data_IF_350729914232
#
_entry.id   IF_350729914232
#
_cell.length_a   1.000
_cell.length_b   1.000
_cell.length_c   1.000
_cell.angle_alpha   90.00
_cell.angle_beta   90.00
_cell.angle_gamma   90.00
#
_symmetry.space_group_name_H-M   'P 1'
#
loop_
_entity.id
_entity.type
_entity.pdbx_description
1 polymer ?
#
# COMPACT_ATOMS: atom_id res chain seq x y z
N UNK A 1 10.84 25.87 -7.37
CA UNK A 1 11.20 24.56 -7.00
C UNK A 1 10.74 23.85 -5.75
N UNK A 2 10.09 24.13 -4.74
CA UNK A 2 8.87 23.46 -3.81
C UNK A 2 7.86 23.28 -4.38
N UNK A 3 7.44 23.98 -5.02
CA UNK A 3 6.00 23.93 -5.59
C UNK A 3 6.07 22.92 -6.93
N UNK A 4 6.92 23.09 -8.14
CA UNK A 4 7.32 22.30 -8.51
C UNK A 4 7.62 20.98 -8.60
N UNK A 5 8.07 20.42 -7.47
CA UNK A 5 8.92 19.05 -6.72
C UNK A 5 7.26 18.73 -6.33
N UNK A 6 6.72 19.48 -5.72
CA UNK A 6 5.34 18.75 -5.52
C UNK A 6 4.30 18.67 -6.67
N UNK A 7 4.34 19.73 -7.81
CA UNK A 7 3.62 18.79 -9.16
C UNK A 7 3.89 17.72 -9.65
N UNK A 8 5.73 17.44 -9.38
CA UNK A 8 6.21 16.32 -9.97
C UNK A 8 5.68 15.11 -8.81
N UNK A 9 5.81 15.16 -8.13
CA UNK A 9 4.69 13.97 -6.62
C UNK A 9 3.44 13.78 -7.57
N UNK A 10 2.66 15.10 -8.07
CA UNK A 10 1.33 14.97 -8.01
C UNK A 10 0.91 14.28 -9.52
N UNK A 11 2.22 14.52 -10.33
CA UNK A 11 1.64 13.68 -11.76
C UNK A 11 2.25 12.72 -11.71
N UNK A 12 3.08 11.87 -11.30
CA UNK A 12 3.77 10.75 -10.96
C UNK A 12 2.85 9.57 -9.70
N UNK A 13 2.31 10.11 -8.93
CA UNK A 13 1.35 9.98 -8.18
C UNK A 13 -0.22 9.11 -9.20
N UNK A 14 -0.56 10.13 -9.94
CA UNK A 14 -1.80 10.04 -11.14
C UNK A 14 -0.81 8.87 -11.99
N UNK A 15 0.22 9.44 -12.62
CA UNK A 15 0.45 8.08 -14.06
C UNK A 15 -0.15 6.58 -12.88
N UNK A 16 0.51 6.36 -11.93
CA UNK A 16 0.84 5.51 -11.68
C UNK A 16 -0.09 4.76 -11.06
N UNK A 17 -1.49 5.50 -10.27
CA UNK A 17 -2.98 5.02 -10.34
C UNK A 17 -3.59 4.95 -11.59
N UNK A 18 -3.43 5.84 -12.25
CA UNK A 18 -3.73 5.17 -13.35
C UNK A 18 -3.28 3.91 -14.19
N UNK A 19 -2.20 3.78 -14.36
CA UNK A 19 -1.66 2.40 -14.79
C UNK A 19 -1.77 1.01 -14.20
N UNK A 20 -2.15 1.79 -12.57
CA UNK A 20 -2.61 0.59 -11.73
C UNK A 20 -4.17 0.07 -11.98
N UNK A 21 -5.16 0.96 -12.21
CA UNK A 21 -6.32 1.16 -12.36
C UNK A 21 -6.62 0.44 -13.99
N UNK A 22 -5.82 0.58 -15.05
CA UNK A 22 -5.44 0.29 -16.31
C UNK A 22 -5.91 -1.23 -16.50
N UNK A 23 -4.46 -1.58 -15.63
CA UNK A 23 -4.32 -3.36 -15.18
C UNK A 23 -5.79 -3.71 -14.29
N UNK A 24 -6.19 -3.55 -13.35
CA UNK A 24 -7.23 -3.85 -12.53
C UNK A 24 -8.02 -4.21 -13.13
N UNK A 25 -8.62 -2.91 -14.51
CA UNK A 25 -9.60 -3.34 -15.22
C UNK A 25 -9.62 -4.49 -16.08
N UNK A 26 -8.42 -5.32 -16.33
CA UNK A 26 -8.17 -6.76 -16.67
C UNK A 26 -9.00 -7.40 -16.01
N UNK A 27 -8.78 -7.25 -14.36
CA UNK A 27 -9.10 -8.58 -13.66
C UNK A 27 -10.61 -8.05 -12.31
N UNK A 28 -11.44 -7.66 -12.73
CA UNK A 28 -13.07 -7.28 -12.37
C UNK A 28 -12.67 -8.74 -11.11
N UNK A 29 -12.92 -9.96 -11.38
CA UNK A 29 -13.00 -11.24 -10.25
C UNK A 29 -11.92 -11.21 -9.33
N UNK A 30 -10.92 -10.09 -9.49
CA UNK A 30 -10.00 -10.21 -8.21
C UNK A 30 -10.26 -8.46 -7.36
N UNK A 31 -10.64 -7.67 -8.00
CA UNK A 31 -11.78 -6.77 -6.67
C UNK A 31 -12.41 -7.05 -6.11
N UNK A 32 -12.57 -7.26 -4.71
CA UNK A 32 -13.47 -7.28 -3.67
C UNK A 32 -14.22 -6.09 -3.11
N UNK A 33 -15.48 -5.51 -4.06
CA UNK A 33 -16.19 -4.40 -3.32
C UNK A 33 -16.97 -5.33 -2.20
N UNK A 34 -16.97 -4.60 -0.93
CA UNK A 34 -18.24 -5.00 -0.55
C UNK A 34 -18.38 -3.49 0.45
N UNK A 35 -19.71 -3.50 1.08
CA UNK A 35 -20.08 -2.27 2.29
C UNK A 35 -19.55 -2.69 3.22
N UNK A 36 -19.32 -1.63 4.09
CA UNK A 36 -18.98 -2.13 5.77
C UNK A 36 -20.38 -2.62 6.04
N UNK A 37 -20.20 -4.16 7.16
CA UNK A 37 -21.31 -5.07 7.02
C UNK A 37 -21.98 -4.51 8.75
N UNK A 38 -21.08 -3.24 9.57
CA UNK A 38 -21.23 -3.06 10.34
C UNK A 38 -20.64 -1.57 11.04
N UNK A 39 -20.84 -1.03 11.66
CA UNK A 39 -20.38 -0.05 12.14
C UNK A 39 -18.79 -0.20 12.94
N UNK A 40 -17.99 0.81 12.44
CA UNK A 40 -16.38 1.05 13.06
C UNK A 40 -15.93 -0.89 12.10
N UNK A 41 -16.41 -1.40 11.46
CA UNK A 41 -15.71 -2.48 10.94
C UNK A 41 -14.47 -2.34 10.43
N UNK A 42 -13.70 -3.38 11.02
CA UNK A 42 -12.12 -3.27 10.54
C UNK A 42 -11.93 -3.90 9.42
N UNK A 43 -11.87 -3.61 8.07
CA UNK A 43 -11.65 -3.82 7.19
C UNK A 43 -10.01 -4.34 6.91
N UNK A 44 -9.05 -4.50 7.49
CA UNK A 44 -8.31 -5.68 7.82
C UNK A 44 -8.48 -6.85 7.98
N UNK A 45 -9.38 -7.12 8.61
CA UNK A 45 -10.17 -8.33 8.93
C UNK A 45 -10.66 -9.51 7.61
N UNK A 46 -10.14 -8.14 6.47
CA UNK A 46 -10.32 -9.05 5.03
C UNK A 46 -9.55 -8.95 4.40
N UNK A 47 -8.75 -9.66 4.04
CA UNK A 47 -6.98 -9.98 3.66
C UNK A 47 -7.25 -9.82 1.77
N UNK A 48 -8.27 -9.78 1.40
CA UNK A 48 -8.49 -10.19 0.18
C UNK A 48 -8.03 -11.29 -0.89
N UNK A 49 -8.17 -11.26 -2.04
CA UNK A 49 -8.45 -12.30 -3.06
C UNK A 49 -6.42 -13.19 -2.43
N UNK A 50 -6.93 -14.60 -3.19
CA UNK A 50 -5.36 -15.21 -2.52
C UNK A 50 -4.59 -14.61 -3.89
N UNK A 51 -4.98 -14.70 -5.39
CA UNK A 51 -4.17 -14.17 -6.16
C UNK A 51 -3.03 -13.00 -5.83
N UNK A 52 -3.72 -12.49 -4.80
CA UNK A 52 -2.96 -10.95 -4.43
C UNK A 52 -2.03 -11.32 -2.87
N UNK A 53 -1.79 -12.75 -2.54
CA UNK A 53 -1.21 -12.90 -1.35
C UNK A 53 -0.32 -13.73 -1.52
N UNK A 54 0.28 -14.08 -2.19
CA UNK A 54 1.25 -14.73 -2.68
C UNK A 54 2.41 -14.07 -3.82
N UNK A 55 4.26 -14.74 -3.80
CA UNK A 55 4.45 -14.51 -5.04
C UNK A 55 5.00 -16.04 -5.61
N UNK A 56 5.13 -15.95 -6.97
CA UNK A 56 6.20 -16.48 -7.57
C UNK A 56 7.29 -16.89 -7.31
N UNK A 57 8.28 -17.93 -6.84
CA UNK A 57 9.99 -17.56 -6.78
C UNK A 57 10.54 -17.42 -8.46
N UNK A 58 9.60 -18.30 -9.05
CA UNK A 58 10.53 -18.64 -10.47
C UNK A 58 9.33 -18.46 -11.43
N UNK A 59 9.28 -17.28 -12.33
CA UNK A 59 8.17 -17.11 -13.46
C UNK A 59 8.20 -18.34 -14.49
N UNK A 60 9.00 -19.16 -14.88
CA UNK A 60 8.84 -20.51 -15.58
C UNK A 60 8.09 -21.16 -15.04
N UNK A 61 7.12 -21.39 -13.79
CA UNK A 61 6.55 -22.13 -13.19
C UNK A 61 5.17 -21.01 -13.02
N UNK A 62 5.01 -19.81 -13.52
CA UNK A 62 3.73 -19.41 -13.20
C UNK A 62 2.45 -19.72 -13.75
N UNK A 63 2.56 -20.30 -15.44
CA UNK A 63 1.32 -21.16 -15.82
C UNK A 63 1.22 -22.32 -14.91
N UNK A 64 2.00 -23.51 -14.97
CA UNK A 64 1.59 -24.03 -13.88
C UNK A 64 0.67 -23.84 -12.61
N UNK A 65 1.10 -22.65 -11.92
CA UNK A 65 0.47 -22.38 -10.66
C UNK A 65 -0.58 -21.84 -11.00
N UNK A 66 -0.39 -21.28 -11.73
CA UNK A 66 -2.29 -20.56 -12.36
C UNK A 66 -2.76 -21.87 -12.59
N UNK A 67 -2.70 -22.88 -13.05
CA UNK A 67 -3.75 -23.64 -13.49
C UNK A 67 -3.43 -24.19 -12.04
N UNK A 68 -3.15 -25.09 -11.51
CA UNK A 68 -3.00 -25.49 -10.09
C UNK A 68 -3.67 -24.68 -9.33
N UNK A 69 -3.82 -23.01 -9.01
CA UNK A 69 -4.67 -22.42 -8.18
C UNK A 69 -6.04 -22.19 -9.56
N UNK A 70 -6.25 -21.91 -10.17
CA UNK A 70 -7.33 -22.04 -11.07
C UNK A 70 -8.31 -20.34 -10.73
N UNK A 71 -9.59 -20.97 -10.75
CA UNK A 71 -10.85 -20.21 -9.61
C UNK A 71 -10.56 -19.82 -8.29
N UNK A 72 -9.67 -21.18 -7.30
CA UNK A 72 -9.09 -20.38 -6.30
C UNK A 72 -8.31 -19.26 -6.12
N UNK A 73 -7.56 -18.61 -7.36
CA UNK A 73 -7.33 -17.29 -7.19
C UNK A 73 -8.12 -16.20 -6.91
N UNK A 74 -9.36 -16.39 -6.87
CA UNK A 74 -10.30 -15.25 -6.95
C UNK A 74 -10.97 -15.53 -5.45
N UNK A 75 -10.93 -16.52 -4.66
CA UNK A 75 -11.54 -16.82 -3.47
C UNK A 75 -10.63 -15.58 -2.33
N UNK A 76 -11.60 -15.26 -1.55
CA UNK A 76 -11.50 -14.12 -0.72
C UNK A 76 -11.05 -14.45 0.73
N UNK A 77 -9.51 -14.21 1.25
CA UNK A 77 -9.39 -15.01 2.52
C UNK A 77 -9.60 -14.05 3.48
N UNK A 78 -10.15 -14.22 4.92
CA UNK A 78 -10.74 -13.86 5.99
C UNK A 78 -9.88 -14.16 6.92
N UNK A 79 -9.79 -13.57 8.35
CA UNK A 79 -9.82 -13.74 9.54
C UNK A 79 -10.47 -15.04 9.90
N UNK A 80 -11.77 -14.64 9.99
CA UNK A 80 -12.46 -15.73 10.62
C UNK A 80 -13.67 -15.96 10.15
N UNK A 81 -14.43 -17.20 9.75
CA UNK A 81 -15.48 -17.52 9.76
C UNK A 81 -16.73 -16.34 9.88
N UNK A 82 -16.87 -15.97 11.55
CA UNK A 82 -17.88 -14.33 11.76
C UNK A 82 -17.31 -13.68 10.94
N UNK A 83 -16.47 -13.04 10.34
CA UNK A 83 -16.20 -11.94 9.31
C UNK A 83 -16.64 -12.68 8.08
N UNK A 84 -16.05 -14.16 7.72
CA UNK A 84 -16.97 -14.24 6.14
C UNK A 84 -17.94 -14.27 6.08
N UNK A 85 -18.98 -14.77 7.34
CA UNK A 85 -20.30 -14.91 7.42
C UNK A 85 -21.47 -13.53 7.31
N UNK A 86 -20.55 -12.58 8.07
CA UNK A 86 -21.07 -10.99 8.27
C UNK A 86 -20.97 -10.70 7.17
N UNK A 87 -19.94 -10.79 6.13
CA UNK A 87 -20.14 -9.96 4.99
C UNK A 87 -20.45 -10.68 4.05
N UNK A 88 -20.83 -11.97 3.74
CA UNK A 88 -21.87 -12.51 2.69
C UNK A 88 -23.51 -12.30 3.17
N UNK A 89 -23.58 -11.98 4.37
CA UNK A 89 -25.24 -11.20 4.79
C UNK A 89 -25.62 -9.41 4.23
N UNK A 90 -24.29 -9.20 4.76
CA UNK A 90 -24.79 -7.63 4.91
C UNK A 90 -23.84 -7.28 4.16
N UNK A 91 -22.53 -7.69 3.90
CA UNK A 91 -21.69 -6.83 2.64
C UNK A 91 -21.89 -6.48 0.85
N UNK A 92 -22.93 -6.97 0.98
CA UNK A 92 -23.77 -6.60 -0.56
C UNK A 92 -23.14 -6.89 -1.19
N UNK A 93 -22.74 -7.90 -1.40
CA UNK A 93 -21.70 -8.62 -2.27
C UNK A 93 -22.17 -8.96 -3.77
N UNK A 94 -22.12 -7.80 -4.72
CA UNK A 94 -22.38 -8.54 -6.21
C UNK A 94 -22.46 -9.26 -6.86
N UNK A 95 -21.78 -10.21 -6.39
CA UNK A 95 -21.29 -11.66 -7.33
C UNK A 95 -21.05 -12.88 -6.50
N UNK A 96 -21.32 -14.02 -6.50
CA UNK A 96 -20.56 -15.23 -5.99
C UNK A 96 -19.12 -15.62 -5.82
N UNK A 97 -19.15 -15.55 -4.23
CA UNK A 97 -17.57 -15.39 -3.74
C UNK A 97 -17.71 -16.82 -2.89
N UNK A 98 -16.35 -17.05 -2.62
CA UNK A 98 -16.12 -18.08 -1.98
C UNK A 98 -15.40 -17.66 -1.22
N UNK A 99 -15.14 -17.58 0.30
CA UNK A 99 -14.44 -16.98 1.46
C UNK A 99 -13.59 -18.18 2.01
N UNK A 100 -12.66 -17.69 2.78
CA UNK A 100 -11.49 -19.19 2.97
C UNK A 100 -11.07 -18.39 4.38
N UNK A 101 -11.79 -18.98 5.94
CA UNK A 101 -11.79 -18.02 7.03
C UNK A 101 -10.36 -19.17 7.44
N UNK A 102 -9.21 -18.47 7.96
CA UNK A 102 -8.02 -18.47 8.39
C UNK A 102 -7.88 -19.30 10.22
N UNK A 103 -9.04 -19.33 10.15
CA UNK A 103 -9.41 -19.87 11.42
C UNK A 103 -9.94 -21.50 11.31
N UNK A 104 -10.59 -21.93 10.34
CA UNK A 104 -11.19 -22.69 9.72
C UNK A 104 -10.42 -23.63 8.59
N UNK A 105 -10.30 -22.89 7.48
CA UNK A 105 -9.12 -23.25 6.56
C UNK A 105 -8.67 -24.39 6.27
N UNK A 106 -8.48 -26.05 6.12
CA UNK A 106 -7.00 -26.13 6.41
C UNK A 106 -6.74 -27.42 4.27
N UNK A 107 -5.51 -26.99 4.69
CA UNK A 107 -4.86 -27.61 3.18
C UNK A 107 -4.44 -28.93 3.56
N UNK A 108 -4.19 -29.52 2.59
CA UNK A 108 -3.52 -31.40 3.02
C UNK A 108 -2.66 -31.32 1.86
N UNK A 109 -1.54 -30.65 2.72
CA UNK A 109 0.18 -31.11 1.61
C UNK A 109 0.53 -32.35 1.61
N UNK A 110 0.86 -32.86 0.30
CA UNK A 110 1.72 -34.19 -0.10
C UNK A 110 2.84 -34.67 1.26
N UNK A 111 2.29 -35.43 1.81
CA UNK A 111 3.99 -35.94 2.68
C UNK A 111 5.10 -36.32 2.22
N UNK A 112 6.09 -35.87 2.71
CA UNK A 112 7.56 -36.39 2.68
C UNK A 112 7.67 -37.63 1.93
N UNK A 113 6.88 -38.79 2.36
CA UNK A 113 7.28 -39.84 2.02
C UNK A 113 6.60 -39.68 0.00
N UNK A 114 5.50 -39.63 -0.10
CA UNK A 114 5.22 -39.54 -1.00
C UNK A 114 5.92 -38.35 -2.42
N UNK A 115 6.16 -37.02 -1.38
CA UNK A 115 7.64 -36.60 -2.53
C UNK A 115 8.82 -37.67 -2.56
N UNK A 116 8.91 -38.18 -1.93
CA UNK A 116 10.62 -38.80 -1.93
C UNK A 116 10.59 -39.87 -3.03
N UNK A 117 9.22 -40.77 -2.74
CA UNK A 117 8.85 -41.70 -3.97
C UNK A 117 8.76 -40.64 -5.37
N UNK A 118 8.44 -40.11 -5.34
CA UNK A 118 8.09 -39.27 -6.49
C UNK A 118 9.41 -39.34 -6.99
N UNK A 119 10.59 -38.37 -6.05
CA UNK A 119 11.72 -37.97 -6.83
C UNK A 119 12.52 -39.00 -7.02
N UNK A 120 12.21 -40.23 -6.13
CA UNK A 120 13.02 -41.54 -6.55
C UNK A 120 12.65 -42.30 -8.12
N UNK A 121 11.34 -42.15 -8.60
CA UNK A 121 10.96 -42.42 -9.72
C UNK A 121 11.51 -41.87 -10.82
N UNK A 122 11.02 -40.55 -11.02
CA UNK A 122 11.60 -39.34 -12.07
C UNK A 122 12.68 -38.71 -11.80
N UNK A 123 13.15 -38.85 -10.57
CA UNK A 123 14.54 -37.68 -10.45
C UNK A 123 14.04 -36.60 -9.40
N UNK A 124 15.07 -35.83 -9.04
CA UNK A 124 14.44 -34.43 -7.90
C UNK A 124 14.42 -33.32 -8.67
N UNK A 125 15.01 -33.13 -10.01
CA UNK A 125 14.76 -32.40 -10.67
C UNK A 125 13.71 -31.94 -11.15
N UNK A 126 13.14 -33.08 -11.77
CA UNK A 126 11.97 -33.37 -12.51
C UNK A 126 10.45 -33.29 -12.35
N UNK A 127 10.14 -33.38 -10.49
CA UNK A 127 9.30 -33.21 -9.85
C UNK A 127 9.93 -32.26 -8.30
N UNK A 128 8.67 -31.14 -8.58
CA UNK A 128 8.80 -30.59 -7.16
C UNK A 128 7.03 -29.62 -6.66
N UNK A 129 6.67 -29.96 -5.35
CA UNK A 129 5.80 -29.36 -4.50
C UNK A 129 5.76 -27.95 -5.01
N UNK A 130 4.28 -28.00 -6.12
CA UNK A 130 3.47 -26.42 -5.56
C UNK A 130 3.94 -25.16 -4.71
N UNK A 131 3.71 -25.44 -3.41
CA UNK A 131 4.00 -25.22 -2.42
C UNK A 131 5.36 -24.57 -2.21
N UNK A 132 6.44 -25.36 -2.82
CA UNK A 132 7.99 -25.05 -2.42
C UNK A 132 8.13 -23.92 -3.58
N UNK A 133 7.33 -23.21 -4.28
CA UNK A 133 7.73 -22.82 -5.40
C UNK A 133 7.12 -20.98 -5.59
N UNK A 134 6.36 -21.10 -4.27
CA UNK A 134 5.44 -19.56 -3.90
C UNK A 134 6.35 -19.18 -2.43
N UNK A 135 6.38 -17.92 -2.34
CA UNK A 135 6.28 -16.60 -1.42
C UNK A 135 4.83 -16.49 -0.55
N UNK A 136 5.18 -16.50 0.38
CA UNK A 136 4.09 -15.84 1.11
C UNK A 136 4.31 -15.99 2.87
N UNK A 137 3.16 -14.89 3.67
CA UNK A 137 3.14 -14.74 4.94
C UNK A 137 3.36 -16.10 5.71
N UNK A 138 3.75 -16.34 6.74
CA UNK A 138 3.39 -17.44 7.49
C UNK A 138 1.67 -17.77 7.52
N UNK A 139 1.32 -16.64 8.12
CA UNK A 139 -0.09 -16.62 8.84
C UNK A 139 -1.00 -17.12 7.54
N UNK A 140 -0.58 -17.29 6.61
CA UNK A 140 -1.32 -17.70 4.82
C UNK A 140 -1.25 -19.25 5.02
N UNK A 141 -0.12 -19.68 5.68
CA UNK A 141 0.18 -21.21 5.32
C UNK A 141 -1.12 -22.33 5.22
N UNK A 142 -2.18 -22.34 5.91
CA UNK A 142 -3.43 -23.06 5.89
C UNK A 142 -3.93 -23.42 4.65
N UNK A 143 -3.74 -21.76 4.15
CA UNK A 143 -4.67 -21.45 2.52
C UNK A 143 -3.80 -21.80 1.66
N UNK A 144 -2.60 -21.44 1.51
CA UNK A 144 -1.58 -21.69 0.32
C UNK A 144 -1.16 -23.29 0.79
N UNK A 145 -1.28 -24.33 1.46
CA UNK A 145 -1.47 -25.72 1.52
C UNK A 145 -2.78 -25.88 0.95
N UNK A 146 -4.04 -25.33 1.38
CA UNK A 146 -4.99 -25.50 0.72
C UNK A 146 -5.07 -24.78 -0.95
N UNK A 147 -4.60 -24.66 -1.59
CA UNK A 147 -4.70 -24.00 -2.77
C UNK A 147 -3.53 -24.72 -3.37
N UNK A 148 -2.34 -24.90 -2.74
CA UNK A 148 -0.79 -26.03 -3.75
C UNK A 148 -0.38 -26.86 -3.07
N UNK A 149 -1.49 -27.13 -1.92
CA UNK A 149 -0.37 -28.22 -0.85
C UNK A 149 -0.37 -29.14 -1.82
N UNK A 150 -1.18 -29.90 -2.15
CA UNK A 150 -2.58 -31.12 -2.91
C UNK A 150 -1.29 -31.72 -4.23
N UNK A 151 -0.16 -30.91 -4.52
CA UNK A 151 -0.15 -31.04 -6.40
C UNK A 151 1.37 -30.68 -6.56
N UNK A 152 1.98 -31.86 -7.71
CA UNK A 152 2.76 -31.74 -7.62
C UNK A 152 3.76 -31.29 -9.24
N UNK A 153 4.50 -30.52 -9.54
CA UNK A 153 4.80 -30.23 -10.82
C UNK A 153 5.78 -30.69 -11.14
N UNK A 154 5.46 -31.29 -13.08
CA UNK A 154 6.67 -31.79 -13.42
C UNK A 154 7.17 -31.39 -15.01
N UNK A 155 8.34 -31.51 -15.53
CA UNK A 155 9.41 -30.98 -16.27
C UNK A 155 8.09 -31.12 -17.54
N UNK A 156 7.51 -32.22 -17.80
CA UNK A 156 7.16 -33.02 -19.20
C UNK A 156 5.71 -34.11 -19.13
N UNK A 157 5.02 -34.29 -19.61
CA UNK A 157 3.97 -34.76 -20.02
C UNK A 157 3.93 -36.37 -19.72
N UNK A 158 4.69 -36.94 -19.91
CA UNK A 158 5.49 -38.61 -19.44
C UNK A 158 5.77 -38.39 -18.15
N UNK A 159 6.51 -37.43 -17.41
CA UNK A 159 6.74 -37.70 -16.45
C UNK A 159 5.89 -37.30 -15.28
N UNK A 160 4.47 -36.07 -15.74
CA UNK A 160 3.24 -36.06 -14.92
C UNK A 160 2.83 -37.53 -15.16
N UNK A 161 2.30 -38.31 -16.02
CA UNK A 161 1.63 -39.06 -16.21
C UNK A 161 2.36 -40.32 -15.12
N UNK A 162 3.83 -40.42 -15.19
CA UNK A 162 3.78 -41.72 -15.22
C UNK A 162 4.01 -41.16 -13.12
N UNK A 163 4.34 -40.16 -12.69
CA UNK A 163 3.90 -39.89 -11.07
C UNK A 163 2.76 -40.14 -10.96
N UNK A 164 1.62 -39.38 -11.85
CA UNK A 164 -0.12 -39.43 -11.30
C UNK A 164 -0.35 -40.83 -10.96
N UNK A 165 -0.34 -41.65 -11.89
CA UNK A 165 -0.78 -42.88 -11.78
C UNK A 165 -0.18 -43.78 -11.18
N UNK A 166 1.10 -43.69 -10.70
CA UNK A 166 2.03 -44.64 -9.91
C UNK A 166 1.32 -44.92 -8.46
N UNK A 167 0.80 -46.42 -7.96
CA UNK A 167 0.76 -46.61 -7.42
C UNK A 167 1.09 -46.14 -5.42
N UNK A 168 1.68 -46.16 -5.38
CA UNK A 168 2.63 -45.39 -3.95
C UNK A 168 2.58 -43.71 -3.91
N UNK A 169 2.04 -43.25 -4.95
CA UNK A 169 1.90 -41.76 -5.15
C UNK A 169 0.21 -41.33 -5.31
N UNK A 170 -0.21 -41.43 -6.19
CA UNK A 170 -1.67 -41.45 -6.65
C UNK A 170 -1.49 -39.88 -6.37
N UNK A 171 -1.14 -38.64 -6.67
CA UNK A 171 -1.52 -37.63 -6.90
C UNK A 171 -1.63 -36.77 -8.29
N UNK A 172 -2.41 -35.58 -8.26
CA UNK A 172 -2.82 -34.68 -9.08
C UNK A 172 -1.60 -33.94 -9.74
N UNK A 173 -0.75 -34.28 -11.20
CA UNK A 173 0.70 -33.57 -11.17
C UNK A 173 -0.15 -32.07 -12.57
N UNK A 174 0.81 -31.68 -12.64
CA UNK A 174 1.11 -30.61 -13.77
C UNK A 174 2.45 -30.48 -14.45
N UNK A 175 2.15 -29.95 -15.17
CA UNK A 175 3.17 -29.72 -16.08
C UNK A 175 3.50 -28.28 -16.52
N UNK A 176 4.93 -27.91 -16.74
CA UNK A 176 5.11 -26.43 -16.64
C UNK A 176 4.52 -25.90 -17.76
N UNK A 177 4.01 -26.03 -18.72
CA UNK A 177 3.12 -25.86 -19.89
C UNK A 177 1.64 -25.96 -19.47
N UNK A 178 1.31 -26.15 -18.32
CA UNK A 178 -0.31 -26.30 -17.63
C UNK A 178 -0.92 -27.62 -18.21
N UNK A 179 -0.60 -28.95 -18.37
CA UNK A 179 -1.44 -30.06 -18.50
C UNK A 179 -1.61 -30.45 -17.17
N UNK A 180 -2.83 -30.95 -17.21
CA UNK A 180 -3.21 -31.87 -15.75
C UNK A 180 -3.66 -33.31 -15.77
N UNK A 181 -3.05 -33.92 -15.29
CA UNK A 181 -3.22 -35.51 -14.86
C UNK A 181 -3.83 -35.71 -13.52
N UNK A 182 -4.91 -36.23 -13.96
CA UNK A 182 -5.53 -36.43 -12.16
C UNK A 182 -5.84 -38.02 -12.18
N UNK A 183 -5.14 -38.54 -10.92
CA UNK A 183 -5.05 -39.98 -10.84
C UNK A 183 -6.95 -40.45 -10.75
N UNK A 184 -7.90 -39.30 -10.48
CA UNK A 184 -8.93 -39.68 -10.76
C UNK A 184 -9.14 -40.12 -12.30
N UNK A 185 -8.57 -40.20 -13.52
CA UNK A 185 -8.71 -40.68 -14.94
C UNK A 185 -8.88 -39.47 -15.58
N UNK A 186 -8.70 -38.54 -15.13
CA UNK A 186 -8.85 -36.93 -16.00
C UNK A 186 -7.62 -36.43 -16.55
N UNK A 187 -7.40 -36.16 -17.60
CA UNK A 187 -6.70 -35.34 -18.22
C UNK A 187 -7.21 -34.08 -18.66
N UNK A 188 -6.18 -32.60 -18.65
CA UNK A 188 -6.89 -31.93 -19.40
C UNK A 188 -5.30 -31.02 -19.74
N UNK A 189 -5.67 -30.42 -20.95
CA UNK A 189 -4.54 -29.96 -21.51
C UNK A 189 -4.82 -28.78 -22.90
N UNK A 190 -3.81 -28.35 -23.74
CA UNK A 190 -4.28 -27.66 -24.79
C UNK A 190 -3.04 -25.86 -24.75
N UNK A 191 -3.59 -25.49 -25.76
CA UNK A 191 -3.04 -23.83 -26.53
C UNK A 191 -2.88 -23.35 -25.12
N UNK A 192 -1.91 -22.58 -24.70
CA UNK A 192 -1.91 -21.68 -23.30
C UNK A 192 -0.67 -20.57 -24.11
N UNK A 193 -0.73 -19.45 -23.14
CA UNK A 193 -0.13 -18.49 -23.38
C UNK A 193 1.69 -18.14 -22.97
N UNK A 194 2.32 -17.75 -23.62
CA UNK A 194 3.89 -17.80 -22.52
C UNK A 194 3.87 -17.53 -20.84
N UNK A 195 5.05 -17.97 -20.39
CA UNK A 195 5.00 -17.50 -18.47
C UNK A 195 5.24 -15.86 -18.53
N UNK A 196 5.82 -15.07 -19.66
CA UNK A 196 5.36 -13.93 -19.44
C UNK A 196 4.59 -13.11 -19.78
N UNK A 197 3.22 -13.58 -20.35
CA UNK A 197 1.84 -13.08 -20.77
C UNK A 197 0.89 -14.05 -19.71
N UNK A 198 1.34 -15.05 -18.44
CA UNK A 198 0.73 -15.76 -17.62
C UNK A 198 -0.35 -14.68 -17.00
N UNK A 199 -1.25 -14.75 -16.45
CA UNK A 199 -2.23 -14.22 -15.42
C UNK A 199 -1.45 -13.87 -14.38
N UNK A 200 -1.08 -14.79 -13.61
CA UNK A 200 0.01 -14.24 -12.81
C UNK A 200 0.76 -13.15 -12.55
N UNK A 201 1.69 -13.59 -13.52
CA UNK A 201 3.09 -12.28 -14.25
C UNK A 201 1.96 -10.82 -14.21
N UNK A 202 0.78 -10.97 -14.83
CA UNK A 202 -0.05 -9.21 -14.94
C UNK A 202 -0.98 -9.33 -13.39
N UNK A 203 -0.61 -10.09 -12.96
CA UNK A 203 -1.40 -9.94 -11.62
C UNK A 203 -0.31 -8.92 -10.48
N UNK A 204 0.50 -9.50 -10.93
CA UNK A 204 2.12 -9.24 -9.96
C UNK A 204 2.34 -8.20 -10.32
N UNK A 205 2.43 -7.71 -11.74
CA UNK A 205 2.51 -6.22 -12.05
C UNK A 205 1.53 -5.44 -11.59
N UNK A 206 0.12 -5.74 -11.84
CA UNK A 206 -0.76 -4.96 -11.18
C UNK A 206 -0.46 -4.33 -9.86
N UNK A 207 -0.34 -5.56 -9.08
CA UNK A 207 0.20 -5.43 -7.37
C UNK A 207 1.51 -4.71 -7.35
N UNK A 208 2.74 -4.97 -8.19
CA UNK A 208 3.82 -3.63 -7.78
C UNK A 208 3.25 -2.20 -7.81
N UNK A 209 2.41 -1.74 -9.35
CA UNK A 209 1.56 -0.84 -9.76
C UNK A 209 0.97 -0.22 -8.42
N UNK A 210 -0.02 -1.00 -7.80
CA UNK A 210 -1.09 -0.55 -6.78
C UNK A 210 -0.19 0.19 -5.80
N UNK A 211 1.02 -0.86 -5.18
CA UNK A 211 2.03 -0.39 -4.16
C UNK A 211 2.92 0.54 -4.33
N UNK A 212 2.87 0.95 -5.87
CA UNK A 212 3.96 1.67 -6.18
C UNK A 212 3.18 3.24 -6.23
N UNK A 213 2.06 3.10 -6.08
CA UNK A 213 0.81 4.17 -6.43
C UNK A 213 0.37 4.59 -5.07
N UNK A 214 0.09 3.89 -4.26
CA UNK A 214 -0.39 3.78 -2.79
C UNK A 214 0.96 4.38 -2.23
N UNK A 215 1.89 4.60 -2.04
CA UNK A 215 3.72 5.02 -1.85
C UNK A 215 3.20 6.32 -2.40
N UNK A 216 3.34 6.15 -3.45
CA UNK A 216 3.11 7.63 -4.25
C UNK A 216 2.02 9.10 -3.98
N UNK A 217 1.29 8.39 -3.72
CA UNK A 217 -0.17 9.41 -2.95
C UNK A 217 0.16 9.59 -1.21
N UNK A 218 0.64 8.63 -0.49
CA UNK A 218 1.39 8.83 0.64
C UNK A 218 2.22 10.26 0.81
N UNK A 219 3.19 10.08 -0.30
CA UNK A 219 4.51 11.12 -0.52
C UNK A 219 3.64 12.63 -0.48
N UNK A 220 2.43 12.60 -1.60
CA UNK A 220 1.72 13.28 -2.21
C UNK A 220 0.93 13.87 -0.39
N UNK A 221 0.41 13.29 -0.01
CA UNK A 221 -0.18 13.44 1.35
C UNK A 221 0.46 14.37 2.36
N UNK A 222 1.95 13.47 2.96
CA UNK A 222 2.85 14.19 3.48
C UNK A 222 3.29 15.59 2.99
N UNK A 223 3.70 15.82 1.55
CA UNK A 223 3.83 16.92 0.69
C UNK A 223 2.95 17.81 1.51
N UNK A 224 1.60 17.49 0.85
CA UNK A 224 0.55 18.82 0.87
C UNK A 224 0.64 19.01 2.45
N UNK A 225 0.81 18.12 3.50
CA UNK A 225 1.06 18.44 4.96
C UNK A 225 1.74 19.82 5.28
N UNK A 226 3.01 19.42 4.57
CA UNK A 226 4.40 20.59 4.98
C UNK A 226 4.34 21.58 3.88
N UNK A 227 3.40 21.73 2.66
CA UNK A 227 3.53 23.14 2.44
C UNK A 227 2.14 23.78 3.11
N UNK A 228 1.07 23.15 3.81
CA UNK A 228 0.10 24.17 4.62
C UNK A 228 1.00 24.38 5.59
N UNK A 229 1.70 23.60 6.64
CA UNK A 229 2.92 23.67 7.61
C UNK A 229 3.59 24.70 7.51
N UNK A 230 3.86 25.20 6.06
CA UNK A 230 5.14 25.89 5.84
C UNK A 230 4.20 27.70 5.25
N UNK A 231 2.87 27.31 4.44
CA UNK A 231 1.94 28.69 4.34
C UNK A 231 1.45 29.14 5.95
N UNK A 232 1.01 28.21 6.97
CA UNK A 232 0.61 29.08 7.66
C UNK A 232 1.91 29.74 8.94
N UNK A 233 3.38 29.04 8.89
CA UNK A 233 4.35 29.71 9.67
C UNK A 233 4.62 31.13 8.46
N UNK A 234 4.47 30.98 7.44
CA UNK A 234 4.56 32.51 6.69
C UNK A 234 3.83 33.64 7.04
N UNK A 235 2.46 32.87 7.10
CA UNK A 235 1.62 34.11 7.29
C UNK A 235 1.64 34.55 8.95
N UNK A 236 2.34 33.87 9.77
CA UNK A 236 2.72 34.13 11.26
C UNK A 236 4.01 35.07 11.23
N UNK A 237 4.91 34.74 10.23
CA UNK A 237 5.78 35.46 9.89
C UNK A 237 5.52 36.93 9.91
N UNK A 238 4.57 37.17 8.63
CA UNK A 238 4.11 38.43 8.21
C UNK A 238 3.46 39.14 9.41
N UNK A 239 2.48 38.59 9.96
CA UNK A 239 1.91 39.46 11.26
C UNK A 239 2.59 39.79 12.03
N UNK A 240 3.53 39.08 12.90
CA UNK A 240 4.90 39.28 13.33
C UNK A 240 5.38 40.73 13.12
N UNK A 241 6.02 40.45 11.26
CA UNK A 241 6.25 41.70 11.14
C UNK A 241 5.54 43.03 10.75
N UNK A 242 4.49 43.16 10.80
CA UNK A 242 3.84 44.03 10.68
C UNK A 242 3.26 44.54 12.36
N UNK A 243 3.25 43.71 13.19
CA UNK A 243 3.16 43.68 14.55
C UNK A 243 4.53 44.56 14.77
N UNK A 244 5.29 44.22 14.67
CA UNK A 244 7.12 44.62 14.78
C UNK A 244 7.33 46.26 14.49
N UNK A 245 6.70 46.40 13.15
CA UNK A 245 6.32 47.77 12.54
C UNK A 245 5.62 49.02 12.76
N UNK A 246 4.70 48.11 13.53
CA UNK A 246 3.61 49.15 14.43
C UNK A 246 4.00 49.64 15.38
N UNK A 247 5.11 48.33 16.08
CA UNK A 247 5.58 48.74 17.84
C UNK A 247 6.90 50.07 17.69
N UNK A 248 7.47 49.43 16.51
CA UNK A 248 8.71 50.42 16.29
C UNK A 248 8.75 52.05 15.80
N UNK A 249 6.79 51.86 14.79
CA UNK A 249 6.53 53.53 14.56
C UNK A 249 6.27 54.08 15.96
N UNK A 250 5.52 53.09 16.88
CA UNK A 250 5.20 54.16 17.89
C UNK A 250 5.68 54.48 19.07
N UNK A 251 7.21 53.79 19.22
CA UNK A 251 8.53 54.08 19.67
C UNK A 251 8.45 55.41 19.44
N UNK A 252 8.73 55.06 18.14
CA UNK A 252 9.56 56.62 17.13
C UNK A 252 8.56 57.79 17.56
N UNK A 253 7.21 57.95 17.87
CA UNK A 253 6.25 58.65 18.03
C UNK A 253 6.22 59.16 19.41
N UNK A 254 6.38 57.94 20.58
CA UNK A 254 6.94 58.53 21.49
C UNK A 254 7.70 59.05 21.96
N UNK A 255 9.15 58.65 21.33
CA UNK A 255 10.75 59.15 21.42
C UNK A 255 10.97 60.97 21.03
N UNK A 256 9.86 61.26 20.10
CA UNK A 256 9.91 62.46 19.14
C UNK A 256 9.15 63.38 20.76
N UNK A 257 7.73 62.76 20.81
CA UNK A 257 6.94 63.57 21.94
C UNK A 257 7.96 63.57 22.94
N UNK A 258 8.92 62.57 23.25
CA UNK A 258 9.57 63.06 24.54
C UNK A 258 10.74 64.02 24.55
N UNK A 259 11.21 64.14 23.12
CA UNK A 259 12.48 65.08 22.92
C UNK A 259 11.56 67.03 22.44
N UNK A 260 10.72 66.66 22.41
CA UNK A 260 9.15 67.83 22.09
C UNK A 260 8.80 68.33 23.59
N UNK A 261 8.32 67.48 24.40
CA UNK A 261 8.08 67.73 25.82
C UNK A 261 9.96 68.17 26.71
N UNK A 262 10.85 68.25 26.31
CA UNK A 262 11.68 68.30 27.51
C UNK A 262 12.41 69.80 26.89
N UNK A 263 12.26 69.98 25.11
CA UNK A 263 12.69 70.92 24.83
C UNK A 263 11.79 72.14 25.10
N UNK A 264 10.05 72.04 25.26
CA UNK A 264 9.40 72.97 26.28
C UNK A 264 9.59 73.19 27.34
N UNK A 265 10.35 71.66 28.14
CA UNK A 265 10.20 72.08 29.10
C UNK A 265 11.40 73.13 29.85
N UNK A 266 12.69 72.89 28.85
CA UNK A 266 14.07 73.92 28.79
C UNK A 266 13.95 74.87 28.89
N UNK A 267 12.88 74.96 27.49
CA UNK A 267 12.62 76.21 26.99
C UNK A 267 12.09 77.73 28.25
N UNK A 268 11.41 77.04 29.15
CA UNK A 268 10.58 77.28 29.84
C UNK A 268 11.35 77.76 30.83
N UNK A 269 12.42 77.05 31.72
CA UNK A 269 13.35 76.95 32.93
C UNK A 269 14.10 77.74 32.07
N UNK A 270 14.39 77.93 31.02
CA UNK A 270 15.62 78.94 30.68
C UNK A 270 15.14 80.35 30.60
N UNK A 271 13.66 80.44 30.06
CA UNK A 271 13.00 81.65 30.23
C UNK A 271 12.84 82.58 31.98
N UNK A 272 12.28 81.48 32.87
CA UNK A 272 12.43 81.69 34.20
C UNK A 272 13.65 81.92 34.97
N UNK A 273 14.65 81.38 34.47
CA UNK A 273 15.78 81.58 34.86
C UNK A 273 16.46 83.13 33.95
N UNK A 274 16.10 84.03 33.16
CA UNK A 274 16.56 84.75 32.35
C UNK A 274 15.49 85.86 32.71
N UNK A 275 14.36 85.31 33.43
CA UNK A 275 13.05 86.84 33.76
C UNK A 275 14.16 86.81 35.36
N UNK A 276 14.18 85.51 35.75
CA UNK A 276 15.10 86.01 37.53
C UNK A 276 16.53 86.81 37.35
N UNK A 277 17.41 86.25 36.51
CA UNK A 277 18.79 86.85 35.84
C UNK A 277 18.18 88.78 35.49
N UNK A 278 16.70 89.27 35.03
CA UNK A 278 16.80 90.25 34.60
C UNK A 278 16.10 91.36 35.90
N UNK A 279 15.74 90.40 36.87
CA UNK A 279 15.32 90.81 38.37
C UNK A 279 16.62 90.94 38.83
N UNK A 280 17.02 90.23 39.05
CA UNK A 280 18.46 90.86 39.61
C UNK A 280 19.45 91.61 39.25
N UNK A 281 19.16 91.86 37.82
CA UNK A 281 20.30 92.66 37.06
C UNK A 281 19.58 93.89 37.11
N UNK A 282 18.32 94.38 37.48
CA UNK A 282 17.49 95.54 37.45
C UNK A 282 17.94 95.60 39.53
N UNK A 283 18.51 95.07 40.10
CA UNK A 283 18.66 95.26 41.82
C UNK A 283 19.97 95.43 41.89
N UNK A 284 20.81 95.80 41.12
CA UNK A 284 22.07 96.31 41.34
C UNK A 284 21.65 97.87 41.28
N UNK A 285 22.24 98.36 42.89
CA UNK A 285 22.13 99.56 43.34
C UNK A 285 22.96 101.14 42.52
#
# INVERSE_FOLDING_TARGET
MFREKQLGLVQEARELRHQASKLSSQFPQLVFDYTDPEPNFDRRRVLGPVAKLFRVKDLKYAVALEVIAGNKLQNIVVDTEVTGKILLERGQIRRRVTMLPLTQIRGSPISDGVIKNAQSLVGASNVVTALSLIEYDNMLKPVMEYVFGSVLICSDMEIARRVAFHPGIEKKTITLEGDVFDPQGTLSGGSRGTASDSLLSRIFKWRDLEVAAQKAEENVTQGEANVRAAQLRSQNISHLREALDNARHQLELLETQIRQTDKHRLRADLAATRTELSEFSSFQW
#
